data_IF_173481932820
#
_entry.id   IF_173481932820
#
_cell.length_a   1.000
_cell.length_b   1.000
_cell.length_c   1.000
_cell.angle_alpha   90.00
_cell.angle_beta   90.00
_cell.angle_gamma   90.00
#
_symmetry.space_group_name_H-M   'P 1'
#
loop_
_entity.id
_entity.type
_entity.pdbx_description
1 polymer ?
#
# COMPACT_ATOMS: atom_id res chain seq x y z
N UNK A 1 -8.98 12.71 26.31
CA UNK A 1 -7.25 12.32 25.75
C UNK A 1 -7.46 13.17 24.43
N UNK A 2 -6.49 13.95 24.40
CA UNK A 2 -6.18 14.69 23.36
C UNK A 2 -5.57 14.17 22.23
N UNK A 3 -6.15 13.62 21.40
CA UNK A 3 -5.79 12.88 19.81
C UNK A 3 -4.45 13.64 19.00
N UNK A 4 -3.18 13.74 19.55
CA UNK A 4 -2.74 13.99 18.79
C UNK A 4 -2.07 13.26 17.34
N UNK A 5 -2.16 14.31 16.05
CA UNK A 5 -1.81 13.86 14.84
C UNK A 5 -0.56 13.44 14.71
N UNK A 6 0.03 12.26 14.69
CA UNK A 6 1.35 11.93 14.09
C UNK A 6 1.95 12.87 12.94
N UNK A 7 2.28 13.85 13.41
CA UNK A 7 2.68 14.92 12.54
C UNK A 7 4.16 14.17 12.06
N UNK A 8 4.26 13.49 10.87
CA UNK A 8 5.49 12.80 10.37
C UNK A 8 6.57 14.20 10.31
N UNK A 9 7.21 14.79 11.34
CA UNK A 9 8.27 15.76 11.45
C UNK A 9 9.54 14.48 10.71
N UNK A 10 10.13 14.87 9.94
CA UNK A 10 11.50 14.88 9.46
C UNK A 10 12.49 13.97 10.16
N UNK A 11 12.02 12.62 9.46
CA UNK A 11 13.23 11.65 9.90
C UNK A 11 14.05 12.20 8.03
N UNK A 12 15.10 13.13 8.53
CA UNK A 12 16.29 13.02 7.09
C UNK A 12 17.14 12.50 8.14
N UNK A 13 17.57 11.63 8.26
CA UNK A 13 18.87 10.86 9.20
C UNK A 13 19.97 10.73 8.11
N UNK A 14 20.85 11.64 8.05
CA UNK A 14 22.31 11.42 7.50
C UNK A 14 22.38 10.01 7.04
N UNK A 15 22.99 10.20 5.51
CA UNK A 15 23.68 8.89 5.24
C UNK A 15 24.84 10.05 4.87
N UNK A 16 26.17 9.53 5.14
CA UNK A 16 27.69 10.23 5.26
C UNK A 16 27.87 10.33 3.85
N UNK A 17 28.23 11.81 3.39
CA UNK A 17 28.99 11.82 2.55
C UNK A 17 30.62 12.65 3.14
N UNK A 18 31.51 12.29 3.22
CA UNK A 18 32.52 12.64 3.69
C UNK A 18 33.55 13.39 2.56
N UNK A 19 34.12 14.74 2.54
CA UNK A 19 33.82 15.52 1.75
C UNK A 19 35.54 15.18 0.24
N UNK A 20 34.68 15.38 -0.95
CA UNK A 20 35.95 15.30 -2.01
C UNK A 20 36.29 16.88 -2.00
N UNK A 21 36.93 17.61 -1.58
CA UNK A 21 37.74 18.92 -1.91
C UNK A 21 38.13 19.32 -3.69
N UNK A 22 37.39 20.45 -4.04
CA UNK A 22 38.18 21.48 -4.79
C UNK A 22 38.45 20.67 -6.24
N UNK A 23 38.46 21.64 -7.47
CA UNK A 23 38.73 23.08 -7.42
C UNK A 23 37.93 23.45 -8.80
N UNK A 24 37.63 24.98 -9.49
CA UNK A 24 37.60 25.50 -10.48
C UNK A 24 36.77 25.70 -10.90
N UNK A 25 35.95 27.05 -10.44
CA UNK A 25 35.15 28.54 -11.29
C UNK A 25 35.02 28.14 -13.12
N UNK A 26 34.16 28.87 -13.36
CA UNK A 26 33.23 28.73 -14.69
C UNK A 26 34.19 29.87 -15.86
N UNK A 27 33.11 30.28 -17.11
CA UNK A 27 32.07 29.98 -18.01
C UNK A 27 32.11 29.15 -19.05
N UNK A 28 30.86 29.20 -19.81
CA UNK A 28 30.32 30.18 -21.05
C UNK A 28 28.99 29.38 -21.72
N UNK A 29 27.87 30.52 -21.88
CA UNK A 29 27.33 30.86 -22.92
C UNK A 29 27.17 30.16 -24.31
N UNK A 30 26.21 29.44 -24.06
CA UNK A 30 25.78 29.38 -25.88
C UNK A 30 24.36 28.43 -25.57
N UNK A 31 22.98 28.93 -26.43
CA UNK A 31 22.09 28.85 -27.28
C UNK A 31 22.75 28.96 -28.43
N UNK A 32 21.63 28.15 -29.54
CA UNK A 32 20.72 28.29 -30.34
C UNK A 32 19.05 27.44 -30.71
N UNK A 33 18.38 28.28 -30.37
CA UNK A 33 17.52 27.87 -31.79
C UNK A 33 16.86 26.38 -32.23
N UNK A 34 15.67 25.82 -31.88
CA UNK A 34 14.56 25.56 -32.57
C UNK A 34 14.71 24.67 -33.94
N UNK A 35 14.05 23.89 -33.68
CA UNK A 35 14.09 22.31 -35.01
C UNK A 35 12.82 21.57 -35.42
N UNK A 36 11.75 21.76 -35.61
CA UNK A 36 10.85 20.72 -35.29
C UNK A 36 10.99 19.43 -36.16
N UNK A 37 10.61 18.58 -35.65
CA UNK A 37 10.36 17.19 -36.70
C UNK A 37 9.62 16.11 -36.09
N UNK A 38 8.04 15.92 -36.39
CA UNK A 38 7.51 14.67 -36.18
C UNK A 38 8.47 13.55 -36.51
N UNK A 39 8.53 12.25 -35.60
CA UNK A 39 8.55 11.07 -36.29
C UNK A 39 8.15 10.11 -35.29
N UNK A 40 6.81 9.41 -35.71
CA UNK A 40 7.14 8.19 -36.39
C UNK A 40 7.32 6.94 -35.35
N UNK A 41 6.23 6.42 -34.27
CA UNK A 41 6.92 5.17 -33.96
C UNK A 41 6.46 4.05 -34.88
N UNK A 42 7.93 3.63 -35.86
CA UNK A 42 7.84 2.76 -36.98
C UNK A 42 7.90 1.38 -35.25
N UNK A 43 6.97 0.40 -35.44
CA UNK A 43 7.14 -0.81 -34.85
C UNK A 43 7.78 -1.67 -35.69
N UNK A 44 9.22 -2.35 -35.38
CA UNK A 44 9.72 -3.85 -35.32
C UNK A 44 9.25 -4.65 -34.07
N UNK A 45 8.53 -5.98 -35.07
CA UNK A 45 8.28 -7.28 -34.64
C UNK A 45 10.00 -8.05 -35.01
N UNK A 46 10.46 -9.00 -33.58
CA UNK A 46 10.90 -10.06 -34.19
C UNK A 46 10.69 -11.34 -33.60
N UNK A 47 9.99 -12.60 -34.40
CA UNK A 47 10.07 -13.51 -34.03
C UNK A 47 10.64 -14.59 -34.58
N UNK A 48 11.04 -15.36 -33.99
CA UNK A 48 12.15 -16.67 -33.82
C UNK A 48 12.42 -17.17 -32.48
N UNK A 49 12.22 -18.10 -31.46
CA UNK A 49 12.42 -19.39 -31.80
C UNK A 49 13.13 -20.60 -31.94
N UNK A 50 12.76 -21.61 -31.11
CA UNK A 50 13.61 -22.88 -30.67
C UNK A 50 13.05 -23.22 -29.46
N UNK A 51 12.48 -24.88 -29.15
CA UNK A 51 12.98 -25.31 -28.38
C UNK A 51 13.98 -26.75 -28.74
N UNK A 52 13.82 -28.26 -27.99
CA UNK A 52 14.35 -27.94 -26.37
C UNK A 52 15.18 -29.36 -26.62
N UNK A 53 16.16 -30.20 -25.69
CA UNK A 53 16.71 -31.77 -25.56
C UNK A 53 16.55 -31.51 -24.24
N UNK A 54 16.69 -32.30 -22.96
CA UNK A 54 16.59 -33.62 -22.83
C UNK A 54 17.77 -34.19 -22.21
N UNK A 55 17.15 -35.92 -21.59
CA UNK A 55 17.76 -36.23 -20.82
C UNK A 55 18.47 -36.01 -19.20
N UNK A 56 18.51 -37.02 -17.73
CA UNK A 56 18.34 -38.31 -18.14
C UNK A 56 19.40 -38.62 -16.82
N UNK A 57 18.67 -39.42 -15.51
CA UNK A 57 19.36 -40.22 -14.73
C UNK A 57 18.62 -40.28 -13.18
N UNK A 58 17.53 -40.77 -12.85
CA UNK A 58 18.00 -42.72 -12.45
C UNK A 58 19.67 -42.37 -11.47
N UNK A 59 19.08 -42.95 -10.06
CA UNK A 59 18.74 -44.01 -9.11
C UNK A 59 18.70 -44.10 -7.84
N UNK A 60 17.74 -44.71 -6.99
CA UNK A 60 18.35 -45.30 -5.33
C UNK A 60 18.91 -45.41 -4.70
N UNK A 61 18.09 -45.75 -3.57
CA UNK A 61 18.60 -46.45 -2.96
C UNK A 61 20.03 -46.37 -1.75
N UNK A 62 20.12 -46.64 -0.34
CA UNK A 62 20.43 -47.55 0.76
C UNK A 62 19.89 -46.86 2.53
N UNK A 63 19.36 -47.37 2.96
CA UNK A 63 19.41 -48.13 4.44
C UNK A 63 19.76 -47.62 5.37
N UNK A 64 19.38 -47.33 6.69
CA UNK A 64 18.99 -48.49 7.49
C UNK A 64 18.79 -48.41 8.84
N UNK A 65 17.84 -49.08 9.24
CA UNK A 65 16.88 -48.65 10.44
C UNK A 65 17.99 -48.83 11.64
N UNK A 66 17.29 -47.91 12.92
CA UNK A 66 17.20 -48.17 14.39
C UNK A 66 16.58 -47.83 15.26
N UNK A 67 16.40 -48.77 15.84
CA UNK A 67 15.30 -48.79 17.28
C UNK A 67 15.50 -47.84 18.33
N UNK A 68 14.46 -46.77 18.75
CA UNK A 68 14.59 -46.67 20.19
C UNK A 68 13.35 -45.77 20.43
N UNK A 69 12.17 -46.56 21.62
CA UNK A 69 11.12 -45.75 22.45
C UNK A 69 12.01 -45.75 23.70
N UNK A 70 11.99 -45.29 24.94
CA UNK A 70 10.70 -44.41 25.45
C UNK A 70 11.38 -42.59 25.38
N UNK A 71 9.93 -42.10 25.56
CA UNK A 71 9.82 -40.75 26.36
C UNK A 71 8.56 -40.01 26.46
N UNK A 72 7.80 -40.14 26.66
CA UNK A 72 6.60 -39.42 27.15
C UNK A 72 6.82 -37.96 27.09
N UNK A 73 7.02 -37.31 26.28
CA UNK A 73 7.25 -35.69 26.21
C UNK A 73 5.73 -35.31 26.45
N UNK A 74 5.88 -34.69 27.29
CA UNK A 74 4.34 -33.70 27.76
C UNK A 74 4.54 -32.35 27.21
N UNK A 75 3.85 -32.41 25.91
CA UNK A 75 3.74 -30.95 25.06
C UNK A 75 3.16 -29.94 25.88
N UNK A 76 4.04 -29.24 26.58
CA UNK A 76 3.78 -28.05 27.07
C UNK A 76 2.67 -27.36 26.37
N UNK A 77 2.17 -26.80 26.51
CA UNK A 77 0.84 -25.27 26.48
C UNK A 77 1.93 -24.49 25.04
N UNK A 78 1.43 -24.62 23.84
CA UNK A 78 1.20 -23.52 23.10
C UNK A 78 0.46 -22.40 23.17
N UNK A 79 0.48 -21.92 24.36
CA UNK A 79 -0.44 -21.18 24.66
C UNK A 79 0.34 -19.57 25.09
N UNK A 80 1.91 -19.65 24.79
CA UNK A 80 2.45 -18.56 24.82
C UNK A 80 2.50 -17.18 24.50
N UNK A 81 2.43 -18.03 22.40
CA UNK A 81 2.96 -17.03 21.33
C UNK A 81 1.87 -16.27 21.45
N UNK A 82 0.62 -16.69 21.16
CA UNK A 82 -1.20 -15.78 20.97
C UNK A 82 -0.90 -14.75 22.04
N UNK A 83 -0.39 -14.78 23.02
CA UNK A 83 -0.29 -13.81 23.89
C UNK A 83 0.90 -12.57 23.84
N UNK A 84 1.75 -12.47 23.27
CA UNK A 84 3.13 -11.62 22.90
C UNK A 84 2.38 -10.88 21.64
N UNK A 85 1.09 -11.29 20.74
CA UNK A 85 0.60 -10.56 19.66
C UNK A 85 -0.16 -9.79 20.07
N UNK A 86 -0.56 -9.74 21.74
CA UNK A 86 -1.65 -9.03 22.24
C UNK A 86 -1.89 -7.65 22.49
N UNK A 87 -0.48 -7.62 22.33
CA UNK A 87 -0.20 -5.77 22.91
C UNK A 87 0.26 -4.73 21.41
N UNK A 88 0.43 -5.20 19.97
CA UNK A 88 0.63 -4.72 19.14
C UNK A 88 -0.49 -4.10 18.53
N UNK A 89 -0.76 -2.63 18.42
CA UNK A 89 -1.73 -1.78 17.98
C UNK A 89 -1.63 -1.85 16.34
N UNK A 90 -2.87 -2.91 16.23
CA UNK A 90 -3.21 -3.11 14.61
C UNK A 90 -3.31 -1.68 13.96
N UNK A 91 -2.43 -1.67 13.08
CA UNK A 91 -3.11 -0.33 11.66
C UNK A 91 -3.39 -0.86 10.72
N UNK A 92 -4.55 -0.49 9.81
CA UNK A 92 -5.13 -0.55 8.76
C UNK A 92 -4.83 0.51 7.72
N UNK A 93 -4.35 0.65 6.67
CA UNK A 93 -4.11 1.35 5.77
C UNK A 93 -4.97 1.24 4.30
N UNK A 94 -5.91 2.03 4.35
CA UNK A 94 -7.30 2.02 3.18
C UNK A 94 -6.50 2.74 2.08
N UNK A 95 -6.97 2.28 1.04
CA UNK A 95 -6.49 3.00 -0.33
C UNK A 95 -8.15 3.53 -0.71
N UNK A 96 -8.31 4.13 -1.54
CA UNK A 96 -9.25 4.86 -1.98
C UNK A 96 -10.33 3.40 -2.41
N UNK A 97 -9.80 2.52 -3.14
CA UNK A 97 -10.90 1.26 -3.26
C UNK A 97 -11.65 0.61 -2.48
N UNK A 98 -10.57 0.76 -0.97
CA UNK A 98 -11.45 -0.06 -0.12
C UNK A 98 -12.68 1.68 0.87
N UNK A 99 -11.71 2.65 0.87
CA UNK A 99 -12.60 3.61 1.06
C UNK A 99 -14.41 4.01 1.07
N UNK A 100 -14.14 3.41 -0.71
CA UNK A 100 -15.44 3.90 -1.10
C UNK A 100 -16.36 2.90 -0.88
N UNK A 101 -15.95 1.59 -0.52
CA UNK A 101 -16.56 0.10 -0.22
C UNK A 101 -17.27 0.80 1.36
N UNK A 102 -16.44 1.88 1.87
CA UNK A 102 -17.50 1.67 3.37
C UNK A 102 -18.86 2.60 3.08
N UNK A 103 -18.70 3.41 1.67
CA UNK A 103 -19.78 4.39 1.70
C UNK A 103 -21.12 3.68 0.42
N UNK A 104 -20.45 2.79 -0.21
CA UNK A 104 -21.48 2.49 -1.62
C UNK A 104 -21.51 0.84 -0.68
N UNK A 105 -22.72 0.38 -1.52
CA UNK A 105 -23.34 -1.34 -1.17
C UNK A 105 -22.61 -1.72 -2.29
N UNK A 106 -21.44 -2.66 -2.39
CA UNK A 106 -20.56 -3.04 -3.37
C UNK A 106 -20.15 -4.53 -2.90
N UNK A 107 -19.77 -5.83 -3.28
CA UNK A 107 -19.34 -6.67 -2.76
C UNK A 107 -17.91 -6.44 -2.04
N UNK A 108 -18.22 -7.33 -0.90
CA UNK A 108 -17.19 -6.87 0.55
C UNK A 108 -17.39 -5.65 0.76
N UNK A 109 -18.25 -4.52 0.92
CA UNK A 109 -18.65 -3.33 1.41
C UNK A 109 -18.68 -3.64 3.12
N UNK A 110 -19.26 -5.29 3.18
CA UNK A 110 -19.67 -5.50 4.47
C UNK A 110 -17.88 -5.86 5.52
N UNK A 111 -17.38 -6.22 4.98
CA UNK A 111 -15.81 -6.86 5.70
C UNK A 111 -15.10 -5.37 5.76
N UNK A 112 -15.11 -3.85 5.07
CA UNK A 112 -14.90 -2.97 5.08
C UNK A 112 -15.66 -1.97 6.71
N UNK A 113 -17.16 -2.13 6.03
CA UNK A 113 -17.54 -1.52 7.44
C UNK A 113 -17.87 -2.16 9.10
N UNK A 114 -17.32 -3.30 9.00
CA UNK A 114 -17.17 -4.51 10.07
C UNK A 114 -15.31 -4.15 10.32
N UNK A 115 -14.23 -4.12 9.84
CA UNK A 115 -13.23 -3.56 10.12
C UNK A 115 -13.02 -2.06 11.06
N UNK A 116 -14.12 -1.16 10.45
CA UNK A 116 -14.59 0.24 10.90
C UNK A 116 -15.18 0.13 12.14
N UNK A 117 -16.21 -0.32 12.01
CA UNK A 117 -16.78 -0.87 13.78
C UNK A 117 -16.07 -1.39 14.38
N UNK A 118 -14.98 -2.48 14.18
CA UNK A 118 -14.06 -2.57 15.18
C UNK A 118 -13.30 -1.82 15.65
N UNK A 119 -12.79 -1.25 14.54
CA UNK A 119 -11.47 0.27 15.09
C UNK A 119 -11.95 0.99 16.25
N UNK A 120 -13.42 1.26 16.73
CA UNK A 120 -13.79 2.35 17.37
C UNK A 120 -14.01 1.26 18.66
N UNK A 121 -13.74 -0.17 18.76
CA UNK A 121 -14.18 -0.69 20.16
C UNK A 121 -12.97 -0.15 20.82
N UNK A 122 -13.68 0.18 22.41
CA UNK A 122 -12.32 0.76 23.46
C UNK A 122 -11.03 -0.31 23.44
N UNK A 123 -12.02 -2.24 23.28
CA UNK A 123 -11.16 -3.01 23.25
C UNK A 123 -9.85 -3.40 22.90
N UNK A 124 -10.26 -2.92 21.29
CA UNK A 124 -9.68 -3.37 20.47
C UNK A 124 -9.06 -2.64 19.70
N UNK A 125 -7.66 -1.39 19.71
CA UNK A 125 -7.35 0.08 19.32
C UNK A 125 -6.79 -0.55 18.15
N UNK A 126 -7.62 -0.56 17.14
CA UNK A 126 -6.94 -1.05 15.74
C UNK A 126 -6.82 0.50 15.08
N UNK A 127 -6.11 1.00 14.56
CA UNK A 127 -6.23 2.33 14.13
C UNK A 127 -6.73 2.49 12.51
N UNK A 128 -7.09 3.41 12.19
CA UNK A 128 -7.58 3.42 10.30
C UNK A 128 -6.84 4.42 9.94
N UNK A 129 -5.65 4.47 9.51
CA UNK A 129 -4.96 5.42 8.14
C UNK A 129 -5.76 5.82 6.55
N UNK A 130 -5.96 6.75 5.91
CA UNK A 130 -6.31 7.15 5.19
C UNK A 130 -5.14 8.36 4.22
N UNK A 131 -5.20 8.12 2.89
CA UNK A 131 -4.16 9.21 2.39
C UNK A 131 -5.14 10.39 2.63
N UNK A 132 -4.56 11.94 2.53
CA UNK A 132 -5.73 13.05 2.29
C UNK A 132 -6.02 13.24 1.06
N UNK A 133 -5.06 12.50 -0.02
CA UNK A 133 -5.64 12.54 -1.69
C UNK A 133 -6.84 11.12 -1.57
N UNK A 134 -7.34 10.19 -0.91
CA UNK A 134 -8.12 9.56 -1.06
C UNK A 134 -9.68 10.59 -0.97
N UNK A 135 -9.83 11.68 -0.27
CA UNK A 135 -11.04 12.55 -0.47
C UNK A 135 -11.04 12.92 -1.47
N UNK A 136 -10.24 13.73 -2.24
CA UNK A 136 -11.28 13.99 -3.77
C UNK A 136 -11.14 12.85 -4.94
N UNK A 137 -10.63 11.49 -4.67
CA UNK A 137 -10.67 10.38 -5.69
C UNK A 137 -11.74 9.86 -5.15
N UNK A 138 -12.07 9.70 -3.79
CA UNK A 138 -13.52 9.27 -3.12
C UNK A 138 -14.49 9.90 -4.05
N UNK A 139 -14.85 11.76 -3.55
CA UNK A 139 -15.29 12.60 -4.31
C UNK A 139 -15.80 12.47 -5.69
N UNK A 140 -14.35 11.91 -6.24
CA UNK A 140 -14.48 11.62 -8.09
C UNK A 140 -15.38 10.38 -8.05
N UNK A 141 -15.16 9.30 -7.38
CA UNK A 141 -16.09 7.96 -7.77
C UNK A 141 -17.32 8.14 -7.16
N UNK A 142 -17.95 8.83 -6.29
CA UNK A 142 -19.36 8.84 -5.69
C UNK A 142 -19.94 9.73 -7.12
N UNK A 143 -19.43 11.41 -7.64
CA UNK A 143 -19.74 12.05 -8.53
C UNK A 143 -20.13 10.87 -9.94
N UNK A 144 -18.83 9.98 -10.35
CA UNK A 144 -19.10 8.91 -11.22
C UNK A 144 -20.26 8.41 -11.23
N UNK A 145 -19.98 7.16 -10.08
CA UNK A 145 -21.75 6.61 -9.45
C UNK A 145 -22.87 7.09 -9.84
N UNK A 146 -22.79 8.40 -9.46
CA UNK A 146 -24.18 9.51 -9.86
C UNK A 146 -24.55 9.88 -11.18
N UNK A 147 -23.71 9.99 -12.00
CA UNK A 147 -23.60 10.25 -13.61
C UNK A 147 -23.89 8.82 -14.51
N UNK A 148 -22.84 7.78 -14.16
CA UNK A 148 -23.70 6.27 -14.60
C UNK A 148 -25.10 5.99 -13.94
N UNK A 149 -25.89 7.12 -13.27
CA UNK A 149 -27.39 6.43 -12.49
C UNK A 149 -27.20 5.62 -12.09
N UNK A 150 -25.95 4.91 -10.93
CA UNK A 150 -25.81 3.89 -9.71
C UNK A 150 -26.12 4.51 -8.82
N UNK A 151 -25.79 5.68 -8.14
CA UNK A 151 -26.61 6.56 -7.24
C UNK A 151 -27.47 7.60 -7.77
N UNK A 152 -29.04 7.85 -7.23
CA UNK A 152 -29.67 8.95 -7.68
C UNK A 152 -28.92 10.22 -7.03
N UNK A 153 -29.85 11.45 -7.38
CA UNK A 153 -28.35 12.60 -6.95
C UNK A 153 -28.69 12.72 -5.21
N UNK A 154 -29.78 13.05 -4.57
CA UNK A 154 -30.20 12.50 -3.38
C UNK A 154 -28.97 11.64 -2.13
N UNK A 155 -28.56 10.02 -3.00
CA UNK A 155 -28.11 9.73 -2.43
C UNK A 155 -26.40 10.09 -2.32
N UNK A 156 -25.72 10.31 -3.39
CA UNK A 156 -24.96 11.01 -3.58
C UNK A 156 -24.62 12.20 -3.05
N UNK A 157 -25.28 13.11 -2.45
CA UNK A 157 -25.71 14.08 -1.33
C UNK A 157 -25.30 13.48 -0.46
N UNK A 158 -25.88 12.61 0.15
CA UNK A 158 -25.87 12.12 1.68
C UNK A 158 -23.85 11.42 1.47
N UNK A 159 -23.27 10.73 0.54
CA UNK A 159 -22.08 10.19 0.45
C UNK A 159 -21.34 11.19 0.61
N UNK A 160 -21.11 12.82 -0.14
CA UNK A 160 -20.14 13.75 0.11
C UNK A 160 -20.58 14.02 1.39
N UNK A 161 -21.55 14.24 2.38
CA UNK A 161 -21.99 14.88 3.83
C UNK A 161 -21.34 13.67 4.67
N UNK A 162 -21.38 12.60 3.91
CA UNK A 162 -21.05 11.76 5.08
C UNK A 162 -18.93 11.32 5.07
N UNK A 163 -18.87 11.78 3.83
CA UNK A 163 -17.51 12.03 3.48
C UNK A 163 -17.05 12.97 4.08
N UNK A 164 -17.47 14.30 3.97
CA UNK A 164 -17.09 15.52 4.67
C UNK A 164 -16.91 15.26 6.38
N UNK A 165 -17.82 14.73 6.71
CA UNK A 165 -18.24 14.57 8.41
C UNK A 165 -16.69 13.55 8.90
N UNK A 166 -16.73 12.24 8.22
CA UNK A 166 -15.50 11.55 8.01
C UNK A 166 -14.06 12.67 8.08
N UNK A 167 -14.03 13.03 7.11
CA UNK A 167 -12.44 13.87 6.95
C UNK A 167 -12.22 15.12 8.19
N UNK A 168 -13.33 15.93 7.61
CA UNK A 168 -12.84 16.92 8.40
C UNK A 168 -14.19 17.36 9.51
N UNK A 169 -15.17 16.61 9.75
CA UNK A 169 -15.61 16.59 11.38
C UNK A 169 -14.76 16.82 12.77
N UNK A 170 -16.04 17.18 13.89
CA UNK A 170 -15.13 17.33 14.74
C UNK A 170 -15.18 15.77 15.78
N UNK A 171 -15.18 14.64 15.22
CA UNK A 171 -14.89 13.24 15.66
C UNK A 171 -14.64 12.40 14.22
N UNK A 172 -13.28 12.41 13.54
CA UNK A 172 -12.91 12.37 12.34
C UNK A 172 -12.68 10.55 12.17
N UNK A 173 -13.19 9.98 11.33
CA UNK A 173 -12.96 8.50 11.34
C UNK A 173 -11.91 7.83 10.82
N UNK A 174 -10.99 8.71 10.49
CA UNK A 174 -9.71 8.31 9.69
C UNK A 174 -8.54 8.91 10.18
N UNK A 175 -7.48 8.19 10.87
CA UNK A 175 -6.19 8.89 10.49
C UNK A 175 -5.47 9.62 9.67
N UNK A 176 -5.61 10.51 9.20
CA UNK A 176 -5.19 11.07 8.04
C UNK A 176 -3.91 11.38 7.89
N UNK A 177 -3.40 10.87 6.41
CA UNK A 177 -2.28 10.86 6.06
C UNK A 177 -1.83 12.14 5.35
N UNK A 178 -0.81 13.02 5.22
CA UNK A 178 -0.72 14.29 3.88
C UNK A 178 0.11 13.58 2.92
N UNK A 179 0.62 13.21 1.93
CA UNK A 179 1.64 13.04 0.96
C UNK A 179 2.64 14.12 0.87
N UNK A 180 3.62 13.56 1.51
CA UNK A 180 5.02 14.21 1.85
C UNK A 180 5.73 14.06 0.78
N UNK A 181 6.70 14.88 0.57
CA UNK A 181 7.74 15.02 -0.82
C UNK A 181 8.30 13.52 -0.47
N UNK A 182 8.59 12.90 0.67
CA UNK A 182 9.64 11.54 0.65
C UNK A 182 8.70 10.62 0.13
N UNK A 183 6.92 10.53 0.20
CA UNK A 183 6.24 9.99 -0.16
C UNK A 183 5.72 10.17 -1.70
N UNK A 184 5.89 11.26 -2.31
CA UNK A 184 5.62 11.48 -3.50
C UNK A 184 6.62 10.90 -4.40
N UNK A 185 8.31 11.15 -3.70
CA UNK A 185 9.48 10.61 -4.58
C UNK A 185 9.56 9.06 -5.17
N UNK A 186 9.14 8.52 -3.53
CA UNK A 186 9.17 7.13 -3.24
C UNK A 186 8.08 6.46 -4.49
N UNK A 187 6.67 6.96 -3.97
CA UNK A 187 5.53 6.59 -5.96
C UNK A 187 6.52 6.63 -6.71
N UNK A 188 7.24 7.38 -7.36
CA UNK A 188 7.80 7.51 -8.53
C UNK A 188 8.77 6.07 -9.11
N UNK A 189 9.55 5.79 -8.10
CA UNK A 189 10.26 4.69 -7.91
C UNK A 189 9.28 3.18 -8.38
N UNK A 190 7.96 3.88 -7.26
CA UNK A 190 7.21 2.57 -7.40
C UNK A 190 6.35 2.35 -8.85
N UNK A 191 6.07 3.60 -9.37
CA UNK A 191 5.28 3.66 -10.95
C UNK A 191 6.28 3.01 -11.58
N UNK A 192 7.92 2.99 -11.58
CA UNK A 192 8.62 2.12 -12.71
C UNK A 192 8.81 1.02 -12.29
N UNK A 193 9.20 0.36 -10.99
CA UNK A 193 9.02 -0.89 -10.62
C UNK A 193 8.03 -1.64 -11.38
N UNK A 194 6.65 -1.48 -10.91
CA UNK A 194 5.15 -2.38 -10.60
C UNK A 194 4.26 -1.88 -11.55
N UNK A 195 4.47 -0.37 -12.67
CA UNK A 195 3.92 0.36 -13.30
C UNK A 195 2.34 0.30 -12.72
N UNK A 196 2.36 0.75 -11.49
CA UNK A 196 1.09 1.62 -11.21
C UNK A 196 0.64 3.02 -11.30
N UNK A 197 -0.43 3.48 -11.81
CA UNK A 197 -0.54 4.84 -11.77
C UNK A 197 -0.35 5.61 -10.42
N UNK A 198 -0.39 6.89 -10.94
CA UNK A 198 0.47 7.52 -9.77
C UNK A 198 -0.01 7.83 -8.41
N UNK A 199 -1.41 7.88 -8.43
CA UNK A 199 -1.83 7.80 -7.60
C UNK A 199 -2.34 6.48 -6.51
N UNK A 200 -2.32 5.58 -7.47
CA UNK A 200 -2.17 4.19 -6.79
C UNK A 200 -0.43 3.73 -6.50
N UNK A 201 0.54 4.41 -6.91
CA UNK A 201 1.52 4.58 -6.14
C UNK A 201 2.19 5.11 -5.13
N UNK A 202 1.08 6.55 -4.87
CA UNK A 202 1.21 7.62 -3.46
C UNK A 202 0.59 6.71 -2.49
N UNK A 203 -0.57 5.74 -3.11
CA UNK A 203 -1.30 5.28 -1.67
C UNK A 203 -0.23 3.91 -1.30
N UNK A 204 0.05 3.61 -2.04
CA UNK A 204 1.37 2.41 -1.29
C UNK A 204 2.75 2.69 -1.12
N UNK A 205 2.97 3.68 -1.86
CA UNK A 205 4.20 4.95 -0.65
C UNK A 205 3.84 5.17 0.32
N UNK A 206 2.82 5.74 1.02
CA UNK A 206 1.89 6.02 2.22
C UNK A 206 2.02 4.90 2.80
N UNK A 207 1.60 4.04 2.62
CA UNK A 207 1.14 2.74 3.23
C UNK A 207 2.76 2.11 3.85
N UNK A 208 3.80 2.09 2.97
CA UNK A 208 5.00 1.28 3.50
C UNK A 208 5.87 2.46 4.20
N UNK A 209 5.37 3.56 4.06
CA UNK A 209 6.29 4.82 5.45
C UNK A 209 5.77 4.30 6.40
N UNK A 210 4.03 4.25 6.69
CA UNK A 210 3.24 4.07 7.66
C UNK A 210 3.58 2.61 7.95
N UNK A 211 4.14 1.54 7.58
CA UNK A 211 4.33 0.13 7.66
C UNK A 211 6.27 0.18 8.58
N UNK A 212 6.73 1.24 7.49
CA UNK A 212 7.98 1.44 8.81
C UNK A 212 8.21 1.75 9.68
N UNK A 213 7.38 3.47 9.64
CA UNK A 213 7.35 3.77 11.16
C UNK A 213 6.65 2.74 12.54
N UNK A 214 5.91 1.77 11.68
CA UNK A 214 5.04 1.55 13.07
C UNK A 214 5.64 0.13 13.32
N UNK A 215 6.74 -0.21 12.99
CA UNK A 215 7.60 -1.77 12.91
C UNK A 215 6.52 -2.62 12.64
N UNK A 216 6.41 -2.62 11.15
CA UNK A 216 5.67 -3.89 10.36
C UNK A 216 4.15 -3.80 11.18
N UNK A 217 4.02 -2.94 11.55
CA UNK A 217 1.95 -3.11 12.20
C UNK A 217 1.17 -2.56 11.03
N UNK A 218 1.39 -2.19 9.76
CA UNK A 218 0.59 -1.77 8.72
C UNK A 218 0.02 -3.09 7.91
N UNK A 219 -1.29 -3.23 7.72
CA UNK A 219 -1.83 -3.85 6.85
C UNK A 219 -2.63 -3.19 6.01
N UNK A 220 -2.21 -3.27 4.95
CA UNK A 220 -2.96 -2.20 4.05
C UNK A 220 -4.63 -3.04 3.52
N UNK A 221 -4.93 -2.33 3.13
CA UNK A 221 -6.53 -2.72 2.66
C UNK A 221 -6.85 -2.00 1.48
N UNK A 222 -7.33 -2.97 0.54
CA UNK A 222 -7.38 -2.28 -0.89
C UNK A 222 -8.16 -3.66 -1.46
N UNK A 223 -8.96 -2.94 -2.87
CA UNK A 223 -9.90 -4.11 -3.90
C UNK A 223 -8.64 -3.70 -4.86
N UNK A 224 -7.85 -3.13 -5.48
CA UNK A 224 -6.88 -2.77 -6.63
C UNK A 224 -6.28 -3.60 -6.78
N UNK A 225 -6.32 -5.10 -7.66
CA UNK A 225 -5.65 -5.82 -8.12
C UNK A 225 -3.84 -5.78 -8.02
N UNK A 226 -3.97 -4.45 -8.56
CA UNK A 226 -2.47 -4.28 -9.14
C UNK A 226 -1.44 -3.70 -7.88
N UNK A 227 -2.31 -2.82 -7.28
CA UNK A 227 -1.96 -2.03 -5.57
C UNK A 227 -1.42 -3.47 -4.90
N UNK A 228 -2.55 -4.74 -4.75
CA UNK A 228 -2.78 -5.51 -3.99
C UNK A 228 -1.36 -6.30 -4.26
N UNK A 229 -0.90 -6.31 -5.90
CA UNK A 229 0.46 -7.26 -5.93
C UNK A 229 1.72 -6.58 -6.04
N UNK A 230 1.49 -4.77 -5.99
CA UNK A 230 2.49 -4.30 -5.47
C UNK A 230 3.39 -4.44 -4.37
N UNK A 231 2.09 -4.56 -3.39
CA UNK A 231 1.98 -4.32 -1.79
C UNK A 231 2.79 -5.93 -0.95
N UNK A 232 2.24 -6.79 -2.15
CA UNK A 232 3.34 -8.17 -1.94
C UNK A 232 4.17 -8.21 -2.03
N UNK A 233 5.11 -7.64 -3.31
CA UNK A 233 6.03 -7.71 -3.88
C UNK A 233 6.63 -6.77 -2.87
N UNK A 234 6.56 -5.97 -2.69
CA UNK A 234 7.35 -4.68 -1.27
C UNK A 234 7.19 -5.28 -0.13
N UNK A 235 6.97 -6.59 0.30
CA UNK A 235 6.59 -7.61 1.51
C UNK A 235 6.02 -6.63 2.37
N UNK A 236 4.84 -5.87 2.66
CA UNK A 236 3.59 -5.11 2.98
C UNK A 236 2.56 -5.93 2.80
N UNK A 237 2.03 -6.63 4.38
CA UNK A 237 0.96 -7.56 3.93
C UNK A 237 -0.27 -6.56 3.39
N UNK A 238 -1.61 -7.42 2.91
CA UNK A 238 -2.51 -6.87 2.52
C UNK A 238 -3.59 -7.66 2.75
N UNK A 239 -4.89 -7.19 3.31
CA UNK A 239 -6.32 -7.90 2.59
C UNK A 239 -7.07 -7.24 0.98
N UNK A 240 -6.62 -8.31 0.71
CA UNK A 240 -7.71 -8.35 -1.01
C UNK A 240 -9.39 -8.34 -0.13
N UNK A 241 -9.91 -7.33 -1.13
CA UNK A 241 -11.62 -6.80 -0.93
C UNK A 241 -11.78 -7.23 -2.41
N UNK A 242 -11.41 -7.62 -3.35
CA UNK A 242 -11.72 -7.93 -4.53
C UNK A 242 -13.25 -8.73 -4.54
#
# INVERSE_FOLDING_TARGET
>A
MERRPLYVGYLTAKRNLSPRKSDGSPPTTNQPSAGSSRREWASRTHRRGRHPVDTGGQACCFGSRTTAHPGRVVERDGGADARRRSGRRLIHYLDTSALVKAYVDEHRSQDVRTLLREAVKEENPTRIYVSRLAYPEAMSAFTRLRNERKLSAPEAELRFRALDSDFAGPTPAYELLDPSAPVINAAADLVRKHGLRGFDAVHLSSALLLHQVTDGACLVVTADRHLLAAATAEGIPALDLR
#
